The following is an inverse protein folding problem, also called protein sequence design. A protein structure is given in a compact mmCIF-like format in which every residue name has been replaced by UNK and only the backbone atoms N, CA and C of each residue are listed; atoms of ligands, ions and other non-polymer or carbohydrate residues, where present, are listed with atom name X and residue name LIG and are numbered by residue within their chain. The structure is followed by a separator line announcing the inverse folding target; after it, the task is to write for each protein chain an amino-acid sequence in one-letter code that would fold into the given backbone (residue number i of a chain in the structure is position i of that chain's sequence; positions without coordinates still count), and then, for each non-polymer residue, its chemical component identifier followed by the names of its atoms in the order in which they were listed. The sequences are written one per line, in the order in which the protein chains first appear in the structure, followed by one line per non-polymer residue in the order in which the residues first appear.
data_IF_673065525909
#
_entry.id   IF_673065525909
#
_cell.length_a   1.000
_cell.length_b   1.000
_cell.length_c   1.000
_cell.angle_alpha   90.00
_cell.angle_beta   90.00
_cell.angle_gamma   90.00
#
_symmetry.space_group_name_H-M   'P 1'
#
loop_
_entity.id
_entity.type
_entity.pdbx_description
1 polymer ?
#
# COMPACT_ATOMS: atom_id res chain seq x y z
N UNK A 1 -1.34 15.64 -11.94
CA UNK A 1 -2.24 15.22 -11.00
C UNK A 1 -1.33 14.00 -10.02
N UNK A 2 -0.64 14.41 -9.08
CA UNK A 2 0.57 13.72 -8.13
C UNK A 2 0.29 12.29 -8.31
N UNK A 3 -1.03 12.07 -7.64
CA UNK A 3 -1.62 10.66 -7.63
C UNK A 3 -2.48 10.01 -8.52
N UNK A 4 -2.61 8.92 -9.00
CA UNK A 4 -3.72 8.31 -9.40
C UNK A 4 -4.96 8.40 -9.13
N UNK A 5 -6.04 8.26 -9.52
CA UNK A 5 -7.45 8.38 -8.95
C UNK A 5 -7.74 7.24 -8.04
N UNK A 6 -7.06 5.97 -8.24
CA UNK A 6 -7.61 5.09 -8.12
C UNK A 6 -6.85 4.58 -6.40
N UNK A 7 -5.89 5.50 -6.38
CA UNK A 7 -4.92 5.35 -4.83
C UNK A 7 -6.33 6.20 -3.79
N UNK A 8 -6.64 7.37 -4.28
CA UNK A 8 -7.29 8.11 -3.31
C UNK A 8 -9.16 7.88 -3.16
N UNK A 9 -9.22 6.96 -4.16
CA UNK A 9 -11.10 6.21 -3.90
C UNK A 9 -10.20 4.95 -3.09
N UNK A 10 -9.52 4.58 -2.65
CA UNK A 10 -9.04 3.45 -1.65
C UNK A 10 -8.66 3.87 -0.42
N UNK A 11 -8.23 5.07 -0.53
CA UNK A 11 -7.81 5.98 0.70
C UNK A 11 -9.38 6.20 1.80
N UNK A 12 -9.81 6.42 0.94
CA UNK A 12 -11.57 6.51 1.02
C UNK A 12 -12.13 5.49 1.89
N UNK A 13 -12.27 4.80 1.30
CA UNK A 13 -12.69 2.88 1.69
C UNK A 13 -12.20 2.50 2.56
N UNK A 14 -10.36 2.91 2.85
CA UNK A 14 -9.72 2.31 3.64
C UNK A 14 -10.40 2.80 4.76
N UNK A 15 -10.27 4.90 4.87
CA UNK A 15 -10.60 5.45 5.73
C UNK A 15 -12.04 4.99 6.63
N UNK A 16 -12.85 4.97 5.49
CA UNK A 16 -14.45 4.30 6.52
C UNK A 16 -14.50 3.32 6.81
N UNK A 17 -13.76 2.08 6.40
CA UNK A 17 -13.67 1.24 7.01
C UNK A 17 -14.54 -0.14 5.85
N UNK A 18 -15.07 0.82 4.91
CA UNK A 18 -15.26 -0.01 3.45
C UNK A 18 -15.21 -0.33 2.54
N UNK A 19 -13.81 -1.28 2.71
CA UNK A 19 -12.62 -1.87 1.86
C UNK A 19 -13.16 -3.36 1.88
N UNK A 20 -13.54 -4.03 0.38
CA UNK A 20 -14.08 -5.05 0.26
C UNK A 20 -13.45 -6.16 0.15
N UNK A 21 -12.59 -6.49 1.91
CA UNK A 21 -11.78 -7.54 2.22
C UNK A 21 -13.00 -8.57 2.44
N UNK A 22 -12.47 -9.30 2.67
CA UNK A 22 -13.39 -10.81 2.44
C UNK A 22 -14.54 -11.33 3.44
N UNK A 23 -13.92 -10.48 4.99
CA UNK A 23 -15.11 -10.57 6.51
C UNK A 23 -15.56 -9.65 5.54
N UNK A 24 -15.86 -8.02 5.68
CA UNK A 24 -16.68 -7.17 4.75
C UNK A 24 -17.53 -7.22 3.94
N UNK A 25 -17.04 -8.80 3.03
CA UNK A 25 -18.00 -8.77 1.97
C UNK A 25 -18.94 -10.29 2.54
N UNK A 26 -18.67 -11.20 3.58
CA UNK A 26 -19.32 -11.56 4.08
C UNK A 26 -20.28 -11.62 5.17
N UNK A 27 -20.27 -10.35 6.01
CA UNK A 27 -20.65 -9.88 6.85
C UNK A 27 -21.93 -9.18 5.92
N UNK A 28 -21.57 -8.84 4.61
CA UNK A 28 -22.86 -8.12 3.66
C UNK A 28 -23.39 -8.89 3.09
N UNK A 29 -23.41 -9.81 3.10
CA UNK A 29 -23.88 -11.27 2.52
C UNK A 29 -23.73 -12.10 1.05
N UNK A 30 -22.28 -11.21 0.91
CA UNK A 30 -21.58 -11.79 -0.51
C UNK A 30 -21.55 -13.16 -0.57
N UNK A 31 -21.66 -14.09 -1.35
CA UNK A 31 -21.02 -15.71 -1.28
C UNK A 31 -19.42 -15.56 -1.42
N UNK A 32 -18.79 -16.02 -0.74
CA UNK A 32 -17.54 -16.44 -0.68
C UNK A 32 -16.96 -17.52 -0.91
N UNK A 33 -16.01 -17.79 -2.02
CA UNK A 33 -16.51 -19.58 -2.61
C UNK A 33 -15.31 -19.54 -2.07
N UNK A 34 -14.44 -19.11 -1.24
CA UNK A 34 -13.22 -20.00 -0.57
C UNK A 34 -13.33 -19.45 0.93
N UNK A 35 -14.36 -19.14 1.52
CA UNK A 35 -14.70 -18.62 2.88
C UNK A 35 -13.85 -16.68 3.10
N UNK A 36 -14.12 -16.39 4.14
CA UNK A 36 -13.59 -15.47 4.20
C UNK A 36 -11.96 -15.39 5.04
N UNK A 37 -11.86 -16.25 5.11
CA UNK A 37 -9.75 -16.70 5.68
C UNK A 37 -9.03 -16.49 4.31
N UNK A 38 -7.93 -15.50 4.97
CA UNK A 38 -7.00 -15.57 4.20
C UNK A 38 -6.47 -16.95 3.73
N UNK A 39 -5.88 -16.97 2.45
CA UNK A 39 -5.51 -18.34 1.95
C UNK A 39 -3.99 -18.78 2.25
N UNK A 40 -3.70 -18.13 2.17
CA UNK A 40 -1.91 -18.22 3.17
C UNK A 40 -2.22 -18.71 4.46
N UNK A 41 -2.57 -17.62 5.31
CA UNK A 41 -2.72 -18.29 7.10
C UNK A 41 -3.67 -18.82 7.27
N UNK A 42 -4.76 -18.88 6.82
CA UNK A 42 -6.54 -19.44 7.70
C UNK A 42 -6.84 -18.39 8.60
N UNK A 43 -6.72 -17.48 8.17
CA UNK A 43 -6.82 -16.48 9.33
C UNK A 43 -8.16 -15.87 8.42
N UNK A 44 -9.35 -14.71 9.47
CA UNK A 44 -9.98 -14.21 8.55
C UNK A 44 -9.53 -13.04 8.00
N UNK A 45 -9.61 -13.21 6.74
CA UNK A 45 -9.04 -11.62 5.94
C UNK A 45 -9.91 -10.08 6.22
N UNK A 46 -9.31 -9.74 7.32
CA UNK A 46 -9.23 -8.26 7.91
C UNK A 46 -8.88 -7.26 7.12
N UNK A 47 -8.90 -5.70 7.22
CA UNK A 47 -8.35 -5.07 7.12
C UNK A 47 -7.07 -5.17 7.51
N UNK A 48 -6.67 -5.30 8.54
CA UNK A 48 -5.51 -5.75 9.45
C UNK A 48 -4.64 -6.56 9.52
N UNK A 49 -5.47 -7.52 8.82
CA UNK A 49 -4.58 -8.85 8.62
C UNK A 49 -4.33 -8.43 6.90
N UNK A 50 -4.71 -8.34 6.08
CA UNK A 50 -4.06 -7.62 4.51
C UNK A 50 -2.64 -7.12 4.59
N UNK A 51 -3.10 -5.75 5.41
CA UNK A 51 -1.78 -4.83 5.56
C UNK A 51 -0.94 -4.68 6.46
N UNK A 52 -0.98 -5.80 7.96
CA UNK A 52 0.06 -5.41 8.72
C UNK A 52 0.60 -7.16 9.23
N UNK A 53 -0.65 -7.97 8.68
CA UNK A 53 -0.08 -9.55 9.86
C UNK A 53 0.03 -10.35 8.07
N UNK A 54 -0.70 -10.17 7.12
CA UNK A 54 -0.11 -11.11 5.91
C UNK A 54 1.43 -10.83 5.79
N UNK A 55 1.88 -12.42 4.73
CA UNK A 55 3.20 -12.12 4.32
C UNK A 55 3.93 -11.19 3.71
N UNK A 56 2.72 -10.53 2.25
CA UNK A 56 3.26 -10.07 1.18
C UNK A 56 3.25 -8.25 2.31
N UNK A 57 2.57 -8.02 3.19
CA UNK A 57 2.61 -6.88 3.78
C UNK A 57 3.61 -6.37 5.24
N UNK A 58 3.77 -7.78 5.68
CA UNK A 58 4.85 -7.87 6.71
C UNK A 58 6.30 -7.61 6.00
N UNK A 59 6.77 -7.87 4.97
CA UNK A 59 7.82 -8.19 4.17
C UNK A 59 7.96 -6.42 3.70
N UNK A 60 6.67 -6.16 3.00
CA UNK A 60 7.00 -5.02 2.39
C UNK A 60 7.17 -3.86 2.81
N UNK A 61 6.53 -3.62 4.26
CA UNK A 61 6.84 -2.37 5.29
C UNK A 61 8.47 -2.97 5.52
N UNK A 62 8.82 -3.78 5.96
CA UNK A 62 10.26 -3.99 6.47
C UNK A 62 11.21 -3.44 5.54
N UNK A 63 11.45 -3.83 4.71
CA UNK A 63 12.12 -3.53 3.07
C UNK A 63 11.79 -1.73 2.96
N UNK A 64 10.16 -1.57 3.11
CA UNK A 64 10.32 0.36 2.85
C UNK A 64 10.94 0.78 3.82
N UNK A 65 10.51 0.47 5.05
CA UNK A 65 11.23 0.93 6.49
C UNK A 65 12.50 1.08 6.48
N UNK A 66 13.36 -0.06 6.03
CA UNK A 66 14.69 -0.02 5.67
C UNK A 66 15.35 0.91 4.93
N UNK A 67 14.77 1.22 3.52
CA UNK A 67 15.30 1.21 2.85
C UNK A 67 15.44 3.17 2.81
N UNK A 68 13.79 3.87 3.48
CA UNK A 68 13.92 5.27 3.85
C UNK A 68 14.27 5.35 5.21
N UNK A 69 15.02 4.55 6.21
CA UNK A 69 15.12 4.62 7.38
C UNK A 69 14.27 5.20 8.33
N UNK A 70 13.17 5.29 8.13
CA UNK A 70 11.71 5.78 8.80
C UNK A 70 11.24 4.93 9.27
N UNK A 71 10.42 4.93 10.61
CA UNK A 71 9.59 3.94 10.90
C UNK A 71 8.05 4.42 10.65
N UNK A 72 7.05 3.65 10.16
CA UNK A 72 5.78 4.08 9.69
C UNK A 72 4.60 3.09 10.92
N UNK A 73 3.89 4.38 11.04
CA UNK A 73 2.74 3.69 12.10
C UNK A 73 1.91 2.77 11.69
N UNK A 74 2.41 1.40 11.69
CA UNK A 74 2.05 0.16 11.65
C UNK A 74 0.89 -0.48 12.32
N UNK A 75 0.18 -0.12 12.71
CA UNK A 75 -0.80 -0.11 13.72
C UNK A 75 -2.92 0.38 12.64
N UNK A 76 -3.74 -0.37 13.17
CA UNK A 76 -4.92 -0.29 12.94
C UNK A 76 -5.81 1.57 12.47
N UNK A 77 -5.01 1.97 13.32
CA UNK A 77 -5.34 3.61 13.09
C UNK A 77 -3.96 4.38 12.65
N UNK A 78 -2.88 3.87 12.65
CA UNK A 78 -1.79 4.28 11.90
C UNK A 78 -1.97 4.83 9.73
N UNK A 79 -2.67 2.95 9.78
CA UNK A 79 -2.72 2.53 8.51
C UNK A 79 -4.37 3.36 7.71
N UNK A 80 -5.33 3.88 8.67
CA UNK A 80 -6.59 4.32 8.76
C UNK A 80 -6.93 5.72 8.35
N UNK A 81 -5.77 6.38 9.05
CA UNK A 81 -5.60 7.95 9.05
C UNK A 81 -4.42 8.50 8.79
N UNK A 82 -3.29 7.53 8.25
CA UNK A 82 -2.15 7.73 7.81
C UNK A 82 -1.16 9.10 8.63
N UNK A 83 -0.68 7.95 9.86
CA UNK A 83 -0.27 9.47 11.16
C UNK A 83 0.85 9.44 11.22
N UNK A 84 1.69 9.44 10.21
CA UNK A 84 3.47 9.85 9.48
C UNK A 84 3.19 11.13 9.61
N UNK A 85 4.27 11.74 10.45
CA UNK A 85 5.07 12.90 9.97
C UNK A 85 5.55 13.12 8.84
N UNK A 86 5.22 13.90 8.22
CA UNK A 86 6.81 14.65 6.83
C UNK A 86 7.48 15.44 7.38
N UNK A 87 8.47 14.72 8.32
CA UNK A 87 10.39 15.30 8.26
C UNK A 87 10.95 15.67 7.30
N UNK A 88 11.01 16.67 7.68
CA UNK A 88 12.10 17.52 6.31
C UNK A 88 11.27 17.58 5.17
N UNK A 89 10.00 18.28 5.01
CA UNK A 89 9.62 18.37 3.96
C UNK A 89 9.08 16.99 2.84
N UNK A 90 9.56 15.53 3.38
CA UNK A 90 9.25 14.50 2.61
C UNK A 90 7.70 13.73 2.79
N UNK A 91 7.08 13.45 1.85
CA UNK A 91 5.54 13.04 1.83
C UNK A 91 5.61 11.61 2.34
N UNK A 92 5.61 11.55 3.89
CA UNK A 92 5.93 10.02 4.20
C UNK A 92 4.47 9.60 3.94
N UNK A 93 3.64 10.36 3.90
CA UNK A 93 1.86 9.75 3.98
C UNK A 93 1.83 9.41 2.82
N UNK A 94 2.09 10.49 1.58
CA UNK A 94 2.13 10.00 0.43
C UNK A 94 2.98 8.46 0.11
N UNK A 95 3.83 8.66 0.57
CA UNK A 95 4.40 6.96 0.86
C UNK A 95 3.80 6.34 0.93
N UNK A 96 3.32 5.85 2.15
CA UNK A 96 2.39 5.27 2.94
C UNK A 96 1.29 4.75 2.32
N UNK A 97 0.85 5.96 1.53
CA UNK A 97 -0.74 5.36 0.55
C UNK A 97 -0.61 5.05 -0.54
N UNK A 98 0.65 5.57 -1.32
CA UNK A 98 1.01 4.54 -2.04
C UNK A 98 1.28 2.86 -2.01
N UNK A 99 1.81 2.63 -0.75
CA UNK A 99 2.43 1.20 -0.15
C UNK A 99 1.14 0.57 -0.15
N UNK A 100 0.21 0.98 0.72
CA UNK A 100 -1.01 0.63 1.33
C UNK A 100 -2.18 0.25 -0.08
N UNK A 101 -1.95 1.35 -0.77
CA UNK A 101 -2.88 0.77 -2.50
C UNK A 101 -2.24 -0.03 -3.05
N UNK A 102 -0.92 -0.38 -3.25
CA UNK A 102 -0.08 -1.32 -3.97
C UNK A 102 -0.15 -2.60 -3.56
N UNK A 103 -0.10 -2.80 -2.30
CA UNK A 103 -0.81 -3.99 -1.44
C UNK A 103 -2.20 -4.61 -1.85
N UNK A 104 -3.09 -3.71 -1.41
CA UNK A 104 -4.73 -3.82 -1.68
C UNK A 104 -4.66 -3.93 -3.31
N UNK A 105 -4.04 -3.53 -4.37
CA UNK A 105 -3.60 -3.71 -6.06
C UNK A 105 -3.48 -5.59 -6.32
N UNK A 106 -2.45 -5.77 -5.07
CA UNK A 106 -1.80 -7.51 -5.53
C UNK A 106 -2.87 -8.06 -5.03
N UNK A 107 -3.00 -7.88 -3.54
CA UNK A 107 -4.17 -8.49 -3.10
C UNK A 107 -5.10 -9.06 -4.18
N UNK A 108 -6.43 -7.51 -4.24
CA UNK A 108 -7.34 -7.83 -5.26
C UNK A 108 -6.92 -8.24 -6.84
N UNK A 109 -5.86 -8.24 -7.49
CA UNK A 109 -5.86 -8.97 -8.44
C UNK A 109 -5.38 -10.93 -8.23
N UNK A 110 -4.88 -11.17 -6.86
CA UNK A 110 -4.91 -12.52 -6.54
C UNK A 110 -6.52 -13.31 -6.17
N UNK A 111 -7.46 -12.26 -6.15
CA UNK A 111 -8.56 -12.13 -5.50
C UNK A 111 -9.26 -12.69 -6.42
N UNK A 112 -9.05 -11.77 -7.35
CA UNK A 112 -9.91 -12.19 -9.18
C UNK A 112 -9.15 -13.14 -10.20
N UNK A 113 -8.13 -13.37 -9.35
CA UNK A 113 -7.41 -14.71 -10.45
C UNK A 113 -7.08 -13.83 -11.65
N UNK A 114 -6.53 -12.69 -12.10
CA UNK A 114 -5.44 -12.03 -12.95
C UNK A 114 -4.45 -12.68 -13.17
N UNK A 115 -4.41 -12.54 -14.70
CA UNK A 115 -3.48 -13.54 -15.49
C UNK A 115 -2.51 -12.47 -15.21
N UNK A 116 -2.52 -11.39 -15.41
CA UNK A 116 -0.84 -10.24 -15.21
C UNK A 116 -0.85 -10.09 -13.86
N UNK A 117 -1.02 -10.55 -12.72
CA UNK A 117 -0.89 -10.38 -11.41
C UNK A 117 0.58 -10.01 -11.25
N UNK A 118 0.68 -9.04 -10.44
CA UNK A 118 1.88 -8.48 -10.07
C UNK A 118 2.33 -8.17 -8.53
N UNK A 119 3.06 -8.81 -7.90
CA UNK A 119 3.36 -8.31 -6.32
C UNK A 119 3.79 -6.91 -5.93
N UNK A 120 3.38 -6.72 -4.76
CA UNK A 120 3.13 -5.23 -4.27
C UNK A 120 4.10 -4.37 -4.57
N UNK A 121 5.17 -4.48 -4.78
CA UNK A 121 6.41 -4.27 -4.50
C UNK A 121 6.77 -3.76 -6.12
N UNK A 122 6.15 -4.58 -7.02
CA UNK A 122 7.02 -3.53 -9.13
C UNK A 122 5.48 -2.76 -8.83
N UNK A 123 4.64 -3.39 -8.50
CA UNK A 123 3.44 -1.93 -8.40
C UNK A 123 3.95 -0.87 -7.71
N UNK A 124 4.64 -0.97 -6.66
CA UNK A 124 4.60 0.82 -6.28
C UNK A 124 6.11 1.02 -6.55
N UNK A 125 7.54 0.17 -6.99
CA UNK A 125 8.37 0.65 -8.24
C UNK A 125 7.69 1.44 -8.77
N UNK A 126 6.40 1.18 -9.74
CA UNK A 126 6.08 1.62 -10.88
C UNK A 126 5.39 3.19 -10.21
N UNK A 127 4.65 3.13 -9.35
CA UNK A 127 4.20 4.12 -9.15
C UNK A 127 4.98 5.31 -8.50
N UNK A 128 5.95 4.78 -8.09
CA UNK A 128 7.34 5.54 -7.08
C UNK A 128 7.97 6.39 -8.40
N UNK A 129 8.13 5.54 -9.60
CA UNK A 129 8.64 5.86 -10.72
C UNK A 129 8.21 7.20 -11.42
N UNK A 130 6.78 6.77 -11.57
CA UNK A 130 5.88 8.06 -12.11
C UNK A 130 5.84 9.06 -11.06
N UNK A 131 5.48 9.04 -9.52
CA UNK A 131 6.24 10.47 -8.63
C UNK A 131 7.29 10.80 -9.23
N UNK A 132 8.12 10.06 -8.68
CA UNK A 132 9.71 11.05 -8.60
C UNK A 132 9.65 11.74 -10.53
N UNK A 133 8.97 11.32 -11.38
CA UNK A 133 9.18 11.70 -12.76
C UNK A 133 8.73 12.77 -12.95
N UNK A 134 7.43 13.24 -12.02
CA UNK A 134 6.12 14.49 -12.13
C UNK A 134 7.27 14.94 -11.43
N UNK A 135 7.91 14.64 -10.06
CA UNK A 135 8.58 15.57 -9.48
C UNK A 135 9.83 16.63 -9.99
N UNK A 136 10.71 15.39 -10.91
CA UNK A 136 11.88 15.81 -11.61
C UNK A 136 11.18 16.90 -12.67
N UNK A 137 10.35 17.25 -13.67
CA UNK A 137 9.66 17.63 -14.29
C UNK A 137 9.17 19.52 -13.82
N UNK A 138 9.11 19.55 -12.21
CA UNK A 138 8.52 20.79 -11.59
C UNK A 138 9.79 21.44 -12.15
N UNK A 139 9.25 23.20 -12.26
CA UNK A 139 10.89 24.08 -11.95
C UNK A 139 11.50 24.09 -11.24
N UNK A 140 11.08 23.68 -9.91
CA UNK A 140 11.63 23.56 -8.59
C UNK A 140 12.11 21.87 -7.86
N UNK A 141 12.71 21.11 -8.28
CA UNK A 141 12.98 19.85 -7.58
C UNK A 141 13.28 19.82 -6.15
N UNK A 142 12.28 19.33 -5.77
CA UNK A 142 13.06 19.29 -4.16
C UNK A 142 13.97 18.42 -3.42
N UNK A 143 15.16 18.66 -2.50
CA UNK A 143 15.95 18.28 -1.81
C UNK A 143 16.04 17.14 -1.31
N UNK A 144 14.63 17.21 -0.71
CA UNK A 144 14.66 15.40 -0.44
C UNK A 144 14.04 14.25 -1.31
N UNK A 145 14.45 14.62 -3.13
CA UNK A 145 13.57 13.71 -4.01
C UNK A 145 14.87 12.59 -3.47
N UNK A 146 16.29 13.03 -3.13
CA UNK A 146 17.42 11.62 -3.17
C UNK A 146 16.92 10.98 -2.25
N UNK A 147 16.21 11.05 -0.92
CA UNK A 147 16.01 10.49 -0.13
C UNK A 147 14.57 9.59 -0.63
N UNK A 148 13.89 9.51 -1.79
CA UNK A 148 12.98 8.60 -2.32
C UNK A 148 13.20 7.99 -3.44
N UNK A 149 14.35 8.58 -3.92
CA UNK A 149 15.10 7.71 -5.20
C UNK A 149 15.04 6.15 -5.18
N UNK A 150 15.60 6.05 -3.97
CA UNK A 150 15.88 4.43 -3.63
C UNK A 150 14.77 3.34 -3.40
N UNK A 151 14.02 4.42 -3.20
CA UNK A 151 12.27 3.41 -3.67
C UNK A 151 11.80 3.18 -4.75
N UNK A 152 12.80 3.75 -6.21
CA UNK A 152 12.53 3.26 -7.40
C UNK A 152 13.34 1.57 -7.54
N UNK A 153 14.00 1.50 -6.20
CA UNK A 153 15.15 0.31 -7.12
C UNK A 153 14.89 -0.80 -5.49
N UNK A 154 13.80 -1.01 -4.87
CA UNK A 154 13.09 -1.09 -3.85
C UNK A 154 13.27 -2.72 -3.62
N UNK A 155 14.40 -3.51 -2.74
CA UNK A 155 15.19 -4.59 -3.28
C UNK A 155 14.00 -5.90 -3.18
N UNK A 156 14.22 -7.15 -3.47
CA UNK A 156 13.61 -8.30 -3.03
C UNK A 156 13.90 -9.38 -2.08
N UNK A 157 13.24 -9.44 -1.13
CA UNK A 157 13.07 -10.21 0.28
C UNK A 157 13.77 -11.10 -0.07
#
# INVERSE_FOLDING_TARGET
MQIQPGAKTFFFKLHSGTLSVRTYLEERGFYMPWGSDCLIYRKPETIDHVFLHCWEGVYFWDVLQRTLKKEFPLHPLGIRFLQIENEDGVPFDLIMLLGLHCLWRARMAGFHCDPDRRPARMLFRESIVQYIDVLKQQDFVPDWLARVEPLAYLKEF
#
